data_IF_392980302814
#
_entry.id   IF_392980302814
#
_cell.length_a   1.000
_cell.length_b   1.000
_cell.length_c   1.000
_cell.angle_alpha   90.00
_cell.angle_beta   90.00
_cell.angle_gamma   90.00
#
_symmetry.space_group_name_H-M   'P 1'
#
loop_
_entity.id
_entity.type
_entity.pdbx_description
1 polymer ?
#
# COMPACT_ATOMS: atom_id res chain seq x y z
N UNK A 1 28.67 70.66 14.93
CA UNK A 1 29.57 69.19 14.14
C UNK A 1 29.00 68.76 15.29
N UNK A 2 27.63 67.45 15.45
CA UNK A 2 27.22 66.21 16.11
C UNK A 2 27.46 65.27 15.12
N UNK A 3 28.34 64.00 15.72
CA UNK A 3 28.70 63.25 14.50
C UNK A 3 27.65 61.93 15.60
N UNK A 4 26.75 61.43 14.29
CA UNK A 4 26.69 59.92 13.95
C UNK A 4 26.90 59.04 15.36
N UNK A 5 25.41 58.27 15.64
CA UNK A 5 25.28 56.80 15.93
C UNK A 5 24.60 56.71 15.55
N UNK A 6 24.06 56.60 14.95
CA UNK A 6 22.52 55.83 14.64
C UNK A 6 22.76 53.74 14.32
N UNK A 7 23.08 53.38 15.35
CA UNK A 7 23.26 51.65 15.31
C UNK A 7 22.26 51.08 14.10
N UNK A 8 22.86 50.64 12.71
CA UNK A 8 21.84 49.72 12.19
C UNK A 8 21.27 48.43 12.63
N UNK A 9 20.08 48.12 13.36
CA UNK A 9 18.98 47.49 13.28
C UNK A 9 18.30 46.97 11.98
N UNK A 10 19.53 47.14 10.30
CA UNK A 10 19.20 46.32 9.40
C UNK A 10 19.40 45.19 9.30
N UNK A 11 17.94 44.27 9.15
CA UNK A 11 18.18 43.43 8.02
C UNK A 11 19.56 41.66 8.65
N UNK A 12 18.73 40.82 8.90
CA UNK A 12 18.73 39.65 9.34
C UNK A 12 17.90 39.08 8.76
N UNK A 13 16.99 39.19 7.90
CA UNK A 13 16.06 38.64 7.46
C UNK A 13 16.45 37.38 6.59
N UNK A 14 17.09 36.66 7.20
CA UNK A 14 18.19 35.52 6.60
C UNK A 14 16.70 35.04 5.85
N UNK A 15 16.85 34.86 4.25
CA UNK A 15 15.96 34.26 3.33
C UNK A 15 16.27 32.38 3.56
N UNK A 16 15.61 31.98 4.33
CA UNK A 16 14.95 30.61 4.97
C UNK A 16 13.75 30.50 3.80
N UNK A 17 14.10 30.72 2.76
CA UNK A 17 13.73 29.87 1.57
C UNK A 17 13.91 28.66 1.68
N UNK A 18 13.22 27.90 2.37
CA UNK A 18 13.07 26.50 2.82
C UNK A 18 13.19 25.84 1.07
N UNK A 19 14.07 25.66 0.68
CA UNK A 19 14.62 24.47 0.09
C UNK A 19 13.75 22.87 0.55
N UNK A 20 12.32 23.13 0.68
CA UNK A 20 11.35 21.93 1.27
C UNK A 20 11.38 21.53 -0.15
N UNK A 21 12.32 20.58 -0.90
CA UNK A 21 11.31 19.91 -2.11
C UNK A 21 10.23 19.62 -1.66
N UNK A 22 8.84 19.86 -1.97
CA UNK A 22 7.19 19.40 -2.19
C UNK A 22 7.66 17.59 -1.45
N UNK A 23 7.51 17.19 -0.76
CA UNK A 23 7.02 16.44 -0.30
C UNK A 23 5.95 15.34 -0.89
N UNK A 24 6.16 14.07 -2.18
CA UNK A 24 5.26 14.21 -3.04
C UNK A 24 4.16 13.52 -2.61
N UNK A 25 3.26 13.59 -1.83
CA UNK A 25 2.22 13.05 -1.21
C UNK A 25 1.51 12.22 -1.74
N UNK A 26 1.83 10.74 -1.86
CA UNK A 26 1.19 9.59 -2.61
C UNK A 26 0.14 8.98 -2.22
N UNK A 27 -0.60 8.24 -3.42
CA UNK A 27 -2.02 7.46 -2.90
C UNK A 27 -1.94 6.08 -3.33
N UNK A 28 -1.58 5.32 -2.17
CA UNK A 28 -1.19 3.98 -2.27
C UNK A 28 -2.31 3.01 -1.73
N UNK A 29 -2.43 2.12 -2.31
CA UNK A 29 -3.80 1.15 -2.26
C UNK A 29 -2.68 -0.42 -1.82
N UNK A 30 -3.14 -0.45 -0.93
CA UNK A 30 -2.99 -2.09 -0.35
C UNK A 30 -4.17 -3.13 -0.42
N UNK A 31 -3.89 -3.98 -1.57
CA UNK A 31 -4.43 -4.73 -1.51
C UNK A 31 -3.74 -6.48 -0.34
N UNK A 32 -4.62 -7.23 0.33
CA UNK A 32 -4.41 -7.85 1.77
C UNK A 32 -3.31 -7.17 3.25
N UNK A 33 -3.86 -6.35 2.64
CA UNK A 33 -2.91 -4.85 4.09
C UNK A 33 -3.28 -5.14 5.62
N UNK A 34 -4.43 -5.85 5.80
CA UNK A 34 -4.49 -6.32 6.72
C UNK A 34 -3.55 -7.25 7.92
N UNK A 35 -2.78 -7.93 6.73
CA UNK A 35 -1.82 -9.09 7.28
C UNK A 35 -0.55 -7.91 8.10
N UNK A 36 0.06 -8.70 8.33
CA UNK A 36 1.31 -8.03 8.95
C UNK A 36 2.39 -7.29 8.40
N UNK A 37 3.07 -7.74 7.43
CA UNK A 37 3.58 -6.86 6.99
C UNK A 37 2.74 -5.75 5.97
N UNK A 38 1.77 -5.95 5.62
CA UNK A 38 0.37 -4.86 5.54
C UNK A 38 0.59 -3.63 6.69
N UNK A 39 0.20 -4.25 7.55
CA UNK A 39 -0.28 -3.46 8.91
C UNK A 39 1.56 -2.60 8.79
N UNK A 40 2.26 -3.24 9.01
CA UNK A 40 3.69 -2.70 9.15
C UNK A 40 4.16 -1.38 8.39
N UNK A 41 3.89 -1.55 7.04
CA UNK A 41 4.05 -1.41 5.32
C UNK A 41 2.90 0.14 5.83
N UNK A 42 2.03 -0.13 6.17
CA UNK A 42 0.88 1.51 6.25
C UNK A 42 1.33 1.95 7.45
N UNK A 43 1.65 1.83 8.36
CA UNK A 43 2.79 2.26 9.44
C UNK A 43 3.98 3.39 9.34
N UNK A 44 4.81 2.50 8.72
CA UNK A 44 6.17 3.36 8.05
C UNK A 44 5.84 4.34 7.06
N UNK A 45 4.34 4.01 5.85
CA UNK A 45 4.23 5.53 5.08
C UNK A 45 3.67 6.69 5.33
N UNK A 46 3.16 6.19 7.01
CA UNK A 46 2.53 7.64 7.00
C UNK A 46 3.10 9.31 7.41
N UNK A 47 4.37 9.01 8.22
CA UNK A 47 5.56 9.31 8.32
C UNK A 47 5.79 10.20 7.18
N UNK A 48 5.95 9.54 6.06
CA UNK A 48 6.12 10.32 4.96
C UNK A 48 5.60 10.62 3.86
N UNK A 49 4.26 11.25 4.48
CA UNK A 49 3.36 11.74 3.97
C UNK A 49 2.24 11.42 3.56
N UNK A 50 1.98 9.95 2.45
CA UNK A 50 1.47 9.10 1.82
C UNK A 50 0.00 9.02 2.37
N UNK A 51 -0.85 8.69 1.50
CA UNK A 51 -2.16 7.87 2.28
C UNK A 51 -2.16 7.05 1.73
N UNK A 52 -2.78 5.95 2.44
CA UNK A 52 -2.84 4.40 2.50
C UNK A 52 -4.23 3.92 2.40
N UNK A 53 -4.77 3.35 1.40
CA UNK A 53 -6.32 2.68 1.32
C UNK A 53 -6.04 1.24 1.46
N UNK A 54 -6.44 0.22 2.64
CA UNK A 54 -6.11 -0.92 2.61
C UNK A 54 -7.58 -1.82 2.11
N UNK A 55 -7.22 -2.70 1.19
CA UNK A 55 -8.64 -3.20 1.17
C UNK A 55 -8.48 -4.59 1.44
N UNK A 56 -9.50 -4.58 1.97
CA UNK A 56 -10.22 -5.55 3.40
C UNK A 56 -10.89 -6.22 3.14
N UNK A 57 -11.35 -7.46 3.44
CA UNK A 57 -12.67 -8.48 3.17
C UNK A 57 -13.29 -8.23 3.67
N UNK A 58 -13.87 -7.17 4.85
CA UNK A 58 -14.61 -6.45 5.47
C UNK A 58 -14.23 -5.55 6.81
N UNK A 59 -14.06 -4.32 6.07
CA UNK A 59 -13.48 -2.87 6.75
C UNK A 59 -14.18 -2.23 7.99
N UNK A 60 -15.36 -2.62 8.03
CA UNK A 60 -15.84 -2.67 9.19
C UNK A 60 -15.32 -3.52 10.35
N UNK A 61 -14.99 -5.18 10.01
CA UNK A 61 -14.28 -5.94 11.00
C UNK A 61 -13.06 -5.97 11.18
N UNK A 62 -12.35 -5.22 10.12
CA UNK A 62 -10.96 -5.17 10.19
C UNK A 62 -10.48 -4.01 10.83
N UNK A 63 -11.49 -2.59 11.54
CA UNK A 63 -11.27 -2.01 12.30
C UNK A 63 -12.06 -2.10 13.37
N UNK A 64 -12.69 -3.13 13.73
CA UNK A 64 -13.61 -2.61 15.25
C UNK A 64 -12.44 -3.58 16.13
N UNK A 65 -12.72 -3.02 17.59
CA UNK A 65 -11.98 -3.18 18.90
C UNK A 65 -11.82 -4.54 19.13
N UNK A 66 -12.71 -5.37 18.70
CA UNK A 66 -12.56 -6.71 18.87
C UNK A 66 -11.91 -7.56 17.94
N UNK A 67 -11.67 -8.45 18.16
CA UNK A 67 -11.14 -9.83 16.91
C UNK A 67 -12.31 -10.53 16.77
N UNK A 68 -12.84 -9.61 15.59
CA UNK A 68 -14.43 -10.91 14.93
C UNK A 68 -13.66 -11.92 14.87
N UNK A 69 -12.46 -12.59 13.78
CA UNK A 69 -12.09 -13.72 13.19
C UNK A 69 -10.67 -13.15 12.95
N UNK A 70 -10.18 -14.36 12.85
CA UNK A 70 -8.93 -14.48 12.36
C UNK A 70 -8.75 -14.22 10.42
N UNK A 71 -9.99 -14.25 10.16
CA UNK A 71 -10.47 -15.07 8.59
C UNK A 71 -10.40 -13.72 7.75
N UNK A 72 -10.95 -12.51 8.57
CA UNK A 72 -10.99 -11.30 7.97
C UNK A 72 -9.71 -10.17 7.84
N UNK A 73 -8.61 -10.72 8.66
CA UNK A 73 -7.93 -10.11 9.38
C UNK A 73 -7.98 -8.51 9.77
N UNK A 74 -7.19 -8.08 10.88
CA UNK A 74 -7.50 -7.20 11.76
C UNK A 74 -6.73 -6.31 12.03
N UNK A 75 -6.80 -5.46 12.15
CA UNK A 75 -6.27 -3.92 12.11
C UNK A 75 -6.32 -3.09 13.76
N UNK A 76 -7.67 -2.95 14.34
CA UNK A 76 -8.30 -3.09 15.28
C UNK A 76 -8.58 -1.16 15.68
N UNK A 77 -9.33 -0.20 16.02
CA UNK A 77 -9.93 0.94 16.54
C UNK A 77 -8.21 1.66 16.93
N UNK A 78 -7.10 1.04 18.07
CA UNK A 78 -6.34 1.35 18.23
C UNK A 78 -5.39 1.56 16.56
N UNK A 79 -5.36 1.05 16.53
CA UNK A 79 -4.29 1.02 14.74
C UNK A 79 -4.81 2.11 14.17
N UNK A 80 -6.16 2.40 13.98
CA UNK A 80 -6.97 3.32 12.88
C UNK A 80 -6.62 4.81 13.52
N UNK A 81 -6.97 4.19 15.29
CA UNK A 81 -6.53 6.20 15.68
C UNK A 81 -5.16 6.91 15.59
N UNK A 82 -4.20 5.45 15.92
CA UNK A 82 -2.97 5.82 15.55
C UNK A 82 -2.23 6.09 13.89
N UNK A 83 -3.25 5.81 12.94
CA UNK A 83 -3.02 5.75 11.67
C UNK A 83 -3.55 6.57 10.39
N UNK A 84 -4.27 7.49 11.37
CA UNK A 84 -5.56 8.40 10.13
C UNK A 84 -5.02 8.67 9.19
N UNK A 85 -3.99 8.52 8.30
CA UNK A 85 -3.77 8.51 6.80
C UNK A 85 -4.58 7.49 6.56
N UNK A 86 -4.51 6.40 7.02
CA UNK A 86 -4.88 4.62 6.54
C UNK A 86 -6.62 4.65 6.52
N UNK A 87 -7.45 4.96 5.50
CA UNK A 87 -8.58 4.45 5.04
C UNK A 87 -8.66 2.73 4.64
N UNK A 88 -9.77 2.23 5.37
CA UNK A 88 -10.06 0.98 4.56
C UNK A 88 -11.20 0.81 3.58
N UNK A 89 -11.34 -0.33 2.84
CA UNK A 89 -12.41 -0.03 1.56
C UNK A 89 -12.69 -1.75 1.11
N UNK A 90 -13.90 -1.97 1.75
CA UNK A 90 -14.29 -3.35 1.16
C UNK A 90 -13.86 -3.85 -0.30
N UNK A 91 -13.13 -4.84 0.09
CA UNK A 91 -13.26 -5.46 -1.64
C UNK A 91 -13.41 -7.43 -1.13
N UNK A 92 -13.77 -7.61 -2.24
CA UNK A 92 -13.95 -9.24 -2.75
C UNK A 92 -12.87 -10.14 -2.25
N UNK A 93 -11.04 -9.68 -2.13
CA UNK A 93 -9.64 -10.63 -2.67
C UNK A 93 -10.08 -11.59 -3.08
N UNK A 94 -11.05 -11.62 -4.44
CA UNK A 94 -10.78 -12.88 -5.41
C UNK A 94 -11.49 -13.83 -4.67
N UNK A 95 -12.54 -13.91 -3.24
CA UNK A 95 -13.72 -14.42 -2.87
C UNK A 95 -15.24 -14.32 -3.50
N UNK A 96 -15.88 -15.03 -3.62
CA UNK A 96 -17.16 -15.26 -4.14
C UNK A 96 -17.99 -15.29 -2.58
N UNK A 97 -17.58 -16.30 -2.09
CA UNK A 97 -18.37 -17.05 -0.54
C UNK A 97 -18.72 -16.35 0.35
N UNK A 98 -17.85 -15.59 0.91
CA UNK A 98 -17.61 -14.71 2.15
C UNK A 98 -18.27 -13.44 2.85
N UNK A 99 -18.68 -12.64 1.99
CA UNK A 99 -18.90 -11.15 1.38
C UNK A 99 -20.16 -10.73 2.00
N UNK A 100 -19.93 -10.32 3.38
CA UNK A 100 -21.23 -9.56 4.30
C UNK A 100 -21.38 -8.07 3.77
N UNK A 101 -22.15 -8.14 2.86
CA UNK A 101 -22.89 -6.90 2.20
C UNK A 101 -22.96 -7.22 0.67
N UNK A 102 -24.05 -6.11 0.01
CA UNK A 102 -24.08 -5.73 -1.67
C UNK A 102 -23.65 -5.14 -2.41
N UNK A 103 -22.80 -4.35 -1.54
CA UNK A 103 -22.26 -2.65 -2.07
C UNK A 103 -20.80 -2.81 -2.33
N UNK A 104 -20.36 -4.04 -2.67
CA UNK A 104 -19.01 -3.97 -3.27
C UNK A 104 -18.50 -3.38 -4.76
N UNK A 105 -19.72 -2.91 -5.56
CA UNK A 105 -19.16 -2.62 -6.72
C UNK A 105 -18.25 -0.64 -6.33
N UNK A 106 -17.52 -0.71 -7.02
CA UNK A 106 -17.07 0.44 -7.34
C UNK A 106 -15.61 0.76 -6.15
N UNK A 107 -15.14 -0.24 -5.07
CA UNK A 107 -13.72 -0.44 -4.72
C UNK A 107 -13.10 0.21 -6.02
N UNK A 108 -12.87 -0.44 -6.84
CA UNK A 108 -12.18 -0.63 -8.01
C UNK A 108 -11.82 1.02 -8.22
N UNK A 109 -13.08 2.08 -8.74
CA UNK A 109 -13.38 3.48 -8.76
C UNK A 109 -12.46 4.47 -7.91
N UNK A 110 -12.74 3.81 -6.44
CA UNK A 110 -12.78 4.43 -4.78
C UNK A 110 -10.97 4.33 -4.82
N UNK A 111 -10.62 3.55 -4.90
CA UNK A 111 -9.40 3.22 -5.09
C UNK A 111 -8.35 3.31 -6.20
N UNK A 112 -8.43 2.70 -7.15
CA UNK A 112 -7.63 2.46 -7.99
C UNK A 112 -7.32 3.28 -8.76
N UNK A 113 -8.70 4.38 -9.01
CA UNK A 113 -8.53 5.41 -10.30
C UNK A 113 -7.54 6.37 -9.65
N UNK A 114 -7.49 6.96 -8.44
CA UNK A 114 -6.17 7.75 -8.25
C UNK A 114 -4.78 7.11 -7.26
N UNK A 115 -4.74 6.03 -7.62
CA UNK A 115 -3.82 5.56 -6.88
C UNK A 115 -2.34 5.78 -7.62
N UNK A 116 -1.49 5.70 -6.86
CA UNK A 116 -0.24 6.39 -7.31
C UNK A 116 1.03 4.66 -7.72
N UNK A 117 0.66 4.26 -6.59
CA UNK A 117 0.77 2.80 -6.31
C UNK A 117 0.39 1.25 -5.67
N UNK A 118 0.01 0.58 -6.29
CA UNK A 118 -0.95 -0.41 -5.90
C UNK A 118 0.52 -1.56 -5.03
N UNK A 119 -0.08 -2.22 -3.94
CA UNK A 119 0.69 -2.98 -4.02
C UNK A 119 -0.14 -4.11 -3.22
N UNK A 120 0.25 -5.58 -3.99
CA UNK A 120 -0.57 -6.98 -3.37
C UNK A 120 0.10 -7.82 -2.43
N UNK A 121 -0.54 -8.17 -1.57
CA UNK A 121 -0.06 -8.67 -0.25
C UNK A 121 -0.84 -9.68 0.23
N UNK A 122 -1.94 -9.77 -1.31
CA UNK A 122 -2.65 -10.99 -0.81
C UNK A 122 -2.49 -12.65 -0.36
N UNK A 123 -2.53 -12.70 0.55
CA UNK A 123 -1.86 -14.32 1.41
C UNK A 123 -2.88 -15.05 0.89
N UNK A 124 -2.38 -16.54 1.08
CA UNK A 124 -2.93 -17.57 0.94
C UNK A 124 -2.83 -18.50 -0.65
N UNK A 125 -1.49 -18.98 -1.00
CA UNK A 125 -1.58 -19.17 -2.13
C UNK A 125 -2.03 -20.14 -2.92
N UNK A 126 -3.72 -19.99 -2.56
CA UNK A 126 -4.77 -20.79 -3.45
C UNK A 126 -4.92 -19.74 -4.35
N UNK A 127 -6.55 -20.66 -5.36
CA UNK A 127 -6.70 -20.07 -6.23
C UNK A 127 -6.99 -18.86 -6.13
N UNK A 128 -7.73 -18.52 -4.90
CA UNK A 128 -8.26 -17.20 -4.28
C UNK A 128 -7.30 -16.19 -4.93
N UNK A 129 -5.95 -16.27 -4.85
CA UNK A 129 -4.84 -15.43 -4.74
C UNK A 129 -4.25 -15.23 -6.48
N UNK A 130 -4.58 -16.06 -7.10
CA UNK A 130 -4.65 -15.69 -8.55
C UNK A 130 -5.98 -15.01 -9.22
N UNK A 131 -7.15 -14.96 -8.61
CA UNK A 131 -8.24 -14.36 -8.75
C UNK A 131 -7.86 -12.66 -8.34
N UNK A 132 -7.41 -12.57 -6.96
CA UNK A 132 -7.47 -11.24 -6.39
C UNK A 132 -6.45 -10.52 -7.67
N UNK A 133 -5.30 -11.56 -8.08
CA UNK A 133 -4.16 -10.91 -8.87
C UNK A 133 -5.16 -10.25 -10.19
N UNK A 134 -5.68 -11.52 -10.54
CA UNK A 134 -6.21 -10.98 -12.11
C UNK A 134 -7.04 -9.90 -11.99
N UNK A 135 -8.16 -9.24 -10.87
CA UNK A 135 -8.95 -8.62 -10.87
C UNK A 135 -8.26 -7.22 -10.52
N UNK A 136 -7.51 -7.27 -9.78
CA UNK A 136 -6.53 -5.89 -9.47
C UNK A 136 -5.65 -5.63 -10.82
N UNK A 137 -5.20 -6.33 -11.66
CA UNK A 137 -4.30 -6.01 -12.52
C UNK A 137 -5.29 -5.51 -13.88
N UNK A 138 -6.17 -6.23 -13.69
CA UNK A 138 -7.51 -6.06 -14.80
C UNK A 138 -8.07 -4.65 -14.85
N UNK A 139 -8.70 -4.34 -13.59
CA UNK A 139 -9.12 -3.18 -13.04
C UNK A 139 -8.36 -2.07 -13.05
N UNK A 140 -6.66 -2.30 -12.82
CA UNK A 140 -5.57 -1.24 -12.83
C UNK A 140 -6.26 -0.78 -14.14
N UNK A 141 -5.20 -1.40 -14.61
CA UNK A 141 -4.97 -1.01 -16.44
C UNK A 141 -6.23 -0.51 -17.00
N UNK A 142 -7.96 -0.97 -16.30
CA UNK A 142 -8.78 -0.11 -16.93
C UNK A 142 -9.35 1.44 -16.54
N UNK A 143 -8.84 1.23 -15.23
CA UNK A 143 -9.28 2.78 -14.43
C UNK A 143 -7.72 3.67 -14.05
N UNK A 144 -6.62 2.92 -13.85
CA UNK A 144 -5.44 3.62 -14.36
C UNK A 144 -4.25 2.95 -14.37
N UNK A 145 -3.94 3.05 -15.79
CA UNK A 145 -2.96 2.03 -16.60
C UNK A 145 -1.14 2.19 -15.53
N UNK A 146 -1.15 3.62 -15.63
CA UNK A 146 0.36 4.50 -14.91
C UNK A 146 0.53 3.92 -13.39
N UNK A 147 -0.11 3.91 -12.91
CA UNK A 147 -0.14 3.08 -11.25
C UNK A 147 1.16 1.96 -11.27
N UNK A 148 1.74 2.23 -10.43
CA UNK A 148 2.76 1.42 -9.89
C UNK A 148 2.44 0.26 -9.63
N UNK A 149 2.65 -1.63 -9.99
CA UNK A 149 2.24 -2.52 -9.36
C UNK A 149 3.28 -3.32 -8.54
N UNK A 150 3.02 -3.24 -7.51
CA UNK A 150 4.03 -3.93 -6.47
C UNK A 150 3.66 -5.47 -6.23
N UNK A 151 4.11 -6.60 -6.53
CA UNK A 151 3.38 -7.44 -6.10
C UNK A 151 4.47 -8.22 -4.96
N UNK A 152 4.10 -8.33 -3.99
CA UNK A 152 4.79 -9.51 -2.73
C UNK A 152 4.94 -10.68 -2.56
N UNK A 153 5.53 -11.60 -2.46
CA UNK A 153 5.65 -13.01 -2.43
C UNK A 153 6.77 -13.65 -1.77
N UNK A 154 6.59 -14.41 -1.00
CA UNK A 154 8.18 -15.48 -0.65
C UNK A 154 8.91 -15.97 -1.30
N UNK A 155 10.06 -15.70 -0.95
CA UNK A 155 11.34 -16.58 -1.92
C UNK A 155 10.49 -18.04 -1.54
N UNK A 156 10.85 -18.77 -2.90
CA UNK A 156 10.57 -20.03 -2.79
C UNK A 156 10.64 -21.33 -2.19
N UNK A 157 12.16 -21.01 -1.22
CA UNK A 157 12.08 -21.85 -0.03
C UNK A 157 11.31 -21.48 0.81
N UNK A 158 10.79 -20.34 1.34
CA UNK A 158 9.51 -20.86 2.09
C UNK A 158 7.92 -21.15 1.63
N UNK A 159 8.52 -21.72 0.35
CA UNK A 159 6.96 -21.80 -0.36
C UNK A 159 7.36 -23.84 -0.45
N UNK A 160 6.52 -23.93 0.46
CA UNK A 160 6.48 -26.04 0.90
C UNK A 160 5.63 -26.78 -0.17
N UNK A 161 4.88 -26.41 -0.82
CA UNK A 161 4.72 -26.93 -2.38
C UNK A 161 4.80 -26.36 -3.55
N UNK A 162 4.92 -27.16 -4.60
CA UNK A 162 5.18 -26.66 -6.28
C UNK A 162 4.23 -26.08 -6.30
N UNK A 163 3.09 -26.69 -6.44
CA UNK A 163 1.63 -25.50 -6.88
C UNK A 163 1.21 -24.63 -6.51
N UNK A 164 2.06 -24.06 -5.00
CA UNK A 164 1.62 -22.92 -4.59
C UNK A 164 2.51 -21.83 -4.87
N UNK A 165 3.51 -22.42 -5.62
CA UNK A 165 5.25 -21.28 -6.26
C UNK A 165 4.68 -21.23 -7.40
N UNK A 166 3.97 -22.44 -8.20
CA UNK A 166 3.67 -22.51 -9.41
C UNK A 166 2.22 -20.93 -9.78
N UNK A 167 1.60 -20.92 -8.52
CA UNK A 167 0.48 -19.70 -8.82
C UNK A 167 1.17 -18.65 -8.41
N UNK A 168 2.12 -18.42 -7.78
CA UNK A 168 2.90 -16.96 -7.44
C UNK A 168 3.51 -16.19 -8.33
N UNK A 169 4.09 -17.87 -9.04
CA UNK A 169 4.57 -17.47 -10.75
C UNK A 169 3.83 -16.54 -11.78
N UNK A 170 2.60 -17.42 -11.83
CA UNK A 170 0.87 -17.11 -12.49
C UNK A 170 0.98 -15.71 -11.97
N UNK A 171 0.83 -15.35 -11.08
CA UNK A 171 0.53 -13.89 -10.19
C UNK A 171 1.81 -12.93 -11.03
N UNK A 172 2.77 -12.86 -10.73
CA UNK A 172 3.90 -11.99 -11.18
C UNK A 172 3.82 -11.83 -12.84
N UNK A 173 3.80 -13.20 -13.33
CA UNK A 173 3.90 -13.31 -14.97
C UNK A 173 2.29 -12.07 -15.31
N UNK A 174 1.22 -12.10 -14.26
CA UNK A 174 -0.04 -11.45 -14.91
C UNK A 174 0.84 -9.82 -14.77
N UNK A 175 1.65 -9.54 -13.17
CA UNK A 175 1.63 -8.18 -13.59
C UNK A 175 2.60 -7.74 -14.83
N UNK A 176 3.83 -8.55 -14.75
CA UNK A 176 5.33 -8.30 -15.50
C UNK A 176 3.89 -8.09 -17.23
N UNK A 177 3.49 -8.91 -17.54
CA UNK A 177 3.04 -8.93 -19.13
C UNK A 177 1.83 -7.83 -19.56
N UNK A 178 1.15 -7.09 -18.02
CA UNK A 178 -0.14 -6.31 -18.69
C UNK A 178 0.45 -5.39 -18.21
N UNK A 179 1.11 -4.81 -17.03
CA UNK A 179 1.15 -3.49 -15.90
C UNK A 179 2.64 -2.98 -16.90
N UNK A 180 2.16 -1.20 -17.12
CA UNK A 180 3.23 -0.85 -17.15
C UNK A 180 4.57 -0.31 -16.62
N UNK A 181 4.44 -0.30 -14.94
CA UNK A 181 5.05 0.44 -14.23
C UNK A 181 4.54 -1.27 -13.43
N UNK A 182 6.22 -1.56 -13.07
CA UNK A 182 5.29 -2.69 -12.11
C UNK A 182 7.15 -3.50 -11.05
N UNK A 183 6.75 -3.62 -10.31
CA UNK A 183 7.92 -4.18 -9.73
C UNK A 183 7.61 -5.93 -8.80
N UNK A 184 8.28 -7.06 -9.42
CA UNK A 184 8.02 -8.26 -8.40
C UNK A 184 9.12 -8.67 -7.48
N UNK A 185 8.56 -8.00 -6.76
CA UNK A 185 9.37 -8.59 -5.24
C UNK A 185 9.44 -9.91 -4.70
N UNK A 186 10.51 -10.48 -3.97
CA UNK A 186 10.33 -11.90 -3.33
C UNK A 186 11.24 -11.41 -1.83
N UNK A 187 10.67 -11.90 -0.56
CA UNK A 187 11.39 -11.82 0.64
C UNK A 187 10.99 -13.22 1.40
N UNK A 188 11.57 -13.00 2.57
CA UNK A 188 11.71 -14.10 3.10
C UNK A 188 10.24 -13.93 4.13
N UNK A 189 9.74 -15.37 4.51
CA UNK A 189 8.30 -14.81 5.22
C UNK A 189 8.55 -14.20 6.68
N UNK A 190 9.39 -14.21 7.17
CA UNK A 190 9.48 -13.62 8.96
C UNK A 190 10.42 -12.57 8.76
N UNK A 191 10.97 -12.23 7.23
CA UNK A 191 11.04 -10.57 7.26
C UNK A 191 10.44 -9.60 6.80
N UNK A 192 9.57 -9.34 7.59
CA UNK A 192 8.68 -7.90 7.63
C UNK A 192 9.45 -6.92 7.58
N UNK A 193 10.59 -6.21 8.14
CA UNK A 193 10.94 -5.52 7.82
C UNK A 193 11.88 -5.16 6.38
N UNK A 194 12.86 -6.89 6.09
CA UNK A 194 13.05 -6.28 4.61
C UNK A 194 12.06 -6.44 3.78
N UNK A 195 10.83 -7.11 3.61
CA UNK A 195 10.11 -6.62 2.76
C UNK A 195 9.41 -5.56 3.02
N UNK A 196 8.76 -4.81 3.74
CA UNK A 196 8.65 -3.09 3.73
C UNK A 196 9.66 -2.27 3.28
N UNK A 197 11.21 -2.55 3.55
CA UNK A 197 12.23 -1.82 2.72
C UNK A 197 11.83 -1.29 1.69
N UNK A 198 12.18 -2.79 0.51
CA UNK A 198 12.04 -3.14 -0.68
C UNK A 198 10.86 -2.55 -1.04
N UNK A 199 9.42 -2.41 -0.56
CA UNK A 199 8.47 -1.84 -1.31
C UNK A 199 8.53 -0.52 -1.29
N UNK A 200 9.18 0.14 0.31
CA UNK A 200 9.32 1.38 0.10
C UNK A 200 10.05 1.73 -0.76
N UNK A 201 11.27 0.93 -1.09
CA UNK A 201 12.36 1.40 -1.94
C UNK A 201 11.56 2.40 -3.47
N UNK A 202 10.40 0.65 -4.02
CA UNK A 202 10.16 1.30 -5.09
C UNK A 202 9.01 2.47 -5.00
N UNK A 203 8.49 2.87 -4.32
CA UNK A 203 7.54 3.96 -3.29
C UNK A 203 8.06 5.10 -3.46
N UNK A 204 9.58 4.89 -3.03
CA UNK A 204 10.50 6.27 -2.84
C UNK A 204 10.87 6.74 -3.99
N UNK A 205 11.13 5.51 -5.28
CA UNK A 205 11.68 5.60 -6.70
C UNK A 205 10.39 6.75 -7.29
N UNK A 206 9.37 6.86 -6.76
CA UNK A 206 8.59 7.89 -7.78
C UNK A 206 8.36 8.82 -7.63
N UNK A 207 9.12 9.50 -6.34
CA UNK A 207 9.11 10.94 -5.93
C UNK A 207 10.12 11.17 -6.75
N UNK A 208 11.05 10.16 -7.24
CA UNK A 208 12.24 11.55 -8.08
C UNK A 208 12.14 11.53 -9.60
#
# INVERSE_FOLDING_TARGET
RLFVKYWTMRSFLVAFVLLVSPAVALNIVIAGGTGEIGRALSTDLGPKGHTVTVLARNAFLAATPSRVSEDFGWLGERFMSQNPHVTLRDWDGGDLLDIVGKDWMGWQDDALKGADAVVNLVGGYTEQRTMATERIVRESLRLNPMAMQITMSPVDGDIGMKLKRDRVATCEKMVEANCLNFACLRAEMYDIKGACKQIIDVIDSLEN
#
